data_IF_550733785727
#
_entry.id   IF_550733785727
#
_cell.length_a   1.000
_cell.length_b   1.000
_cell.length_c   1.000
_cell.angle_alpha   90.00
_cell.angle_beta   90.00
_cell.angle_gamma   90.00
#
_symmetry.space_group_name_H-M   'P 1'
#
loop_
_entity.id
_entity.type
_entity.pdbx_description
1 polymer ?
#
# COMPACT_ATOMS: atom_id res chain seq x y z
N UNK A 1 25.77 -4.03 -7.59
CA UNK A 1 25.48 -2.81 -8.71
C UNK A 1 24.98 -1.41 -7.97
N UNK A 2 26.05 -0.69 -7.77
CA UNK A 2 25.63 0.66 -7.54
C UNK A 2 24.35 1.32 -8.11
N UNK A 3 23.31 1.68 -7.16
CA UNK A 3 22.08 2.44 -7.47
C UNK A 3 22.75 4.00 -7.92
N UNK A 4 22.11 4.24 -8.77
CA UNK A 4 22.77 5.45 -9.13
C UNK A 4 21.93 6.88 -9.32
N UNK A 5 21.06 6.90 -9.15
CA UNK A 5 19.94 7.49 -8.95
C UNK A 5 19.87 9.32 -9.37
N UNK A 6 19.76 9.36 -10.31
CA UNK A 6 20.42 10.99 -10.86
C UNK A 6 19.11 11.82 -11.46
N UNK A 7 18.03 11.24 -11.44
CA UNK A 7 16.45 11.47 -12.77
C UNK A 7 16.10 12.17 -11.55
N UNK A 8 15.72 13.64 -11.58
CA UNK A 8 15.08 14.47 -10.76
C UNK A 8 13.51 13.90 -10.88
N UNK A 9 13.21 14.05 -9.93
CA UNK A 9 11.62 13.31 -10.19
C UNK A 9 10.79 14.31 -9.83
N UNK A 10 9.65 14.79 -10.62
CA UNK A 10 8.98 15.74 -9.99
C UNK A 10 8.01 15.78 -8.96
N UNK A 11 8.31 17.01 -8.51
CA UNK A 11 7.04 17.12 -7.25
C UNK A 11 5.91 16.90 -7.55
N UNK A 12 5.26 15.18 -6.83
CA UNK A 12 4.01 15.18 -7.35
C UNK A 12 3.54 15.40 -6.16
N UNK A 13 2.27 15.67 -5.51
CA UNK A 13 1.12 15.89 -4.18
C UNK A 13 0.30 14.77 -5.01
N UNK A 14 0.69 13.70 -4.43
CA UNK A 14 -0.63 12.26 -4.04
C UNK A 14 -1.84 12.77 -2.92
N UNK A 15 -0.97 13.36 -1.66
CA UNK A 15 -1.81 13.44 -0.41
C UNK A 15 -3.16 13.68 -0.62
N UNK A 16 -4.17 12.77 0.36
CA UNK A 16 -6.01 12.74 -0.03
C UNK A 16 -6.06 11.88 -0.66
N UNK A 17 -5.23 11.42 -2.08
CA UNK A 17 -5.85 10.50 -2.97
C UNK A 17 -5.98 9.32 -2.96
N UNK A 18 -7.08 8.25 -3.04
CA UNK A 18 -7.19 7.06 -3.06
C UNK A 18 -6.61 6.43 -4.90
N UNK A 19 -5.88 5.58 -4.44
CA UNK A 19 -5.40 4.38 -5.38
C UNK A 19 -6.96 3.94 -6.13
N UNK A 20 -7.44 3.58 -6.57
CA UNK A 20 -8.69 3.10 -7.05
C UNK A 20 -8.35 2.73 -8.57
N UNK A 21 -7.95 3.20 -9.82
CA UNK A 21 -7.63 2.36 -10.89
C UNK A 21 -6.79 3.32 -11.93
N UNK A 22 -5.54 2.70 -12.24
CA UNK A 22 -4.72 3.58 -13.33
C UNK A 22 -5.29 5.07 -14.33
N UNK A 23 -6.45 4.88 -14.46
CA UNK A 23 -7.18 5.73 -15.24
C UNK A 23 -7.38 7.18 -14.64
N UNK A 24 -7.32 7.16 -13.02
CA UNK A 24 -7.81 8.30 -12.21
C UNK A 24 -5.94 9.34 -12.26
N UNK A 25 -5.15 8.69 -12.57
CA UNK A 25 -4.01 8.85 -12.49
C UNK A 25 -3.05 8.92 -13.74
N UNK A 26 -2.47 10.62 -13.43
CA UNK A 26 -1.79 11.02 -14.81
C UNK A 26 -0.23 10.29 -15.37
N UNK A 27 0.37 9.89 -16.42
CA UNK A 27 1.53 9.54 -16.50
C UNK A 27 2.55 10.27 -15.80
N UNK A 28 2.33 11.33 -15.13
CA UNK A 28 3.43 11.87 -14.74
C UNK A 28 3.57 11.31 -13.30
N UNK A 29 2.26 11.24 -12.66
CA UNK A 29 2.36 10.19 -11.48
C UNK A 29 2.22 9.24 -11.53
N UNK A 30 2.20 8.71 -12.10
CA UNK A 30 2.54 6.97 -12.31
C UNK A 30 3.56 6.95 -12.45
N UNK A 31 4.54 7.24 -13.32
CA UNK A 31 5.86 7.50 -13.17
C UNK A 31 6.74 7.90 -11.92
N UNK A 32 5.99 8.56 -11.14
CA UNK A 32 6.42 9.03 -10.12
C UNK A 32 6.39 7.91 -9.04
N UNK A 33 5.24 7.43 -9.01
CA UNK A 33 5.30 6.41 -8.13
C UNK A 33 6.31 5.39 -8.73
N UNK A 34 6.45 4.62 -9.77
CA UNK A 34 7.34 3.81 -10.20
C UNK A 34 8.25 4.17 -9.89
N UNK A 35 9.42 5.36 -10.23
CA UNK A 35 10.32 6.12 -9.60
C UNK A 35 10.61 5.91 -8.15
N UNK A 36 9.58 6.39 -7.06
CA UNK A 36 9.26 5.96 -5.62
C UNK A 36 9.60 4.81 -5.24
N UNK A 37 9.08 3.92 -6.13
CA UNK A 37 9.13 2.43 -5.40
C UNK A 37 10.79 1.89 -6.06
N UNK A 38 11.01 2.11 -7.03
CA UNK A 38 12.39 1.81 -7.43
C UNK A 38 13.20 2.22 -6.44
N UNK A 39 13.42 3.70 -6.14
CA UNK A 39 14.12 4.16 -4.80
C UNK A 39 14.06 3.57 -3.47
N UNK A 40 12.95 3.04 -3.11
CA UNK A 40 12.97 2.50 -2.10
C UNK A 40 12.98 1.33 -1.61
N UNK A 41 13.41 0.47 -3.05
CA UNK A 41 13.47 -0.65 -3.34
C UNK A 41 15.24 -0.72 -3.40
N UNK A 42 16.15 0.52 -3.93
CA UNK A 42 17.60 0.55 -4.14
C UNK A 42 17.83 0.49 -2.42
N UNK A 43 16.90 1.29 -1.66
CA UNK A 43 17.26 1.73 -0.23
C UNK A 43 17.39 0.32 0.79
N UNK A 44 16.27 -0.14 0.40
CA UNK A 44 16.34 -1.52 1.28
C UNK A 44 17.63 -2.25 0.96
N UNK A 45 17.71 -2.42 -0.78
CA UNK A 45 18.92 -3.38 -0.63
C UNK A 45 20.36 -2.76 -0.35
N UNK A 46 20.54 -1.58 -0.20
CA UNK A 46 21.92 -0.89 0.49
C UNK A 46 21.40 -1.20 2.16
N UNK A 47 20.61 -1.63 2.60
CA UNK A 47 20.53 -1.18 4.00
C UNK A 47 19.92 -0.04 4.11
N UNK A 48 19.87 1.13 3.89
CA UNK A 48 19.00 1.92 4.28
C UNK A 48 18.24 1.84 5.19
N UNK A 49 17.67 2.60 6.27
CA UNK A 49 16.20 2.51 6.60
C UNK A 49 15.63 3.93 6.25
N UNK A 50 14.70 3.07 6.34
CA UNK A 50 13.05 4.31 5.37
C UNK A 50 11.93 3.79 5.94
N UNK A 51 11.97 4.14 7.81
CA UNK A 51 11.03 3.84 7.91
C UNK A 51 10.09 5.16 7.92
N UNK A 52 9.55 5.62 7.16
CA UNK A 52 8.97 6.75 6.65
C UNK A 52 7.29 7.18 7.08
N UNK A 53 7.03 6.07 7.71
CA UNK A 53 5.39 5.87 7.98
C UNK A 53 5.57 5.30 9.09
N UNK A 54 6.40 5.33 10.01
CA UNK A 54 6.48 4.75 11.51
C UNK A 54 4.60 5.21 12.28
N UNK A 55 4.60 3.68 12.79
CA UNK A 55 3.14 4.00 13.80
C UNK A 55 2.07 4.23 12.55
N UNK A 56 1.85 4.19 11.39
CA UNK A 56 0.80 3.81 10.51
C UNK A 56 0.32 2.65 10.60
N UNK A 57 -0.97 2.80 10.38
CA UNK A 57 -1.57 0.84 9.93
C UNK A 57 -2.30 0.72 8.63
N UNK A 58 -1.73 -0.32 8.41
CA UNK A 58 -2.61 -0.62 6.54
C UNK A 58 -3.43 -2.24 7.05
N UNK A 59 -4.68 -1.83 6.75
CA UNK A 59 -5.47 -3.26 6.71
C UNK A 59 -5.68 -4.01 4.82
N UNK A 60 -5.16 -5.24 5.11
CA UNK A 60 -4.78 -6.18 3.90
C UNK A 60 -6.13 -6.88 3.80
N UNK A 61 -7.03 -6.69 2.68
CA UNK A 61 -8.19 -7.27 2.32
C UNK A 61 -8.66 -8.19 1.30
N UNK A 62 -8.50 -9.36 1.76
CA UNK A 62 -8.43 -10.06 0.46
C UNK A 62 -9.42 -11.44 0.44
N UNK A 63 -10.43 -10.86 -0.22
CA UNK A 63 -11.36 -12.09 -0.67
C UNK A 63 -11.17 -13.53 -1.51
N UNK A 64 -10.25 -13.65 -2.12
CA UNK A 64 -9.34 -14.83 -2.21
C UNK A 64 -7.47 -14.93 -2.15
N UNK A 65 -7.33 -16.18 -1.74
CA UNK A 65 -5.73 -16.08 -1.83
C UNK A 65 -4.66 -15.70 -2.36
N UNK A 66 -3.85 -15.33 -1.63
CA UNK A 66 -2.80 -14.34 -2.89
C UNK A 66 -1.69 -14.27 -1.77
N UNK A 67 -0.68 -15.54 -2.00
CA UNK A 67 0.60 -15.05 -0.75
C UNK A 67 1.67 -14.04 -1.50
N UNK A 68 1.70 -14.05 -2.81
CA UNK A 68 2.55 -12.75 -3.38
C UNK A 68 2.57 -11.91 -3.03
N UNK A 69 1.16 -11.46 -3.16
CA UNK A 69 0.57 -9.88 -3.15
C UNK A 69 0.55 -9.77 -1.40
N UNK A 70 -0.45 -10.78 -0.90
CA UNK A 70 -0.23 -11.03 0.69
C UNK A 70 1.25 -9.81 1.30
N UNK A 71 2.50 -11.57 0.89
CA UNK A 71 3.80 -11.18 1.51
C UNK A 71 4.04 -9.58 1.44
N UNK A 72 4.25 -9.32 -0.11
CA UNK A 72 4.49 -8.16 -0.63
C UNK A 72 4.21 -6.77 -0.10
N UNK A 73 3.27 -6.71 0.16
CA UNK A 73 2.29 -5.61 1.26
C UNK A 73 3.19 -5.81 2.82
N UNK A 74 2.23 -7.04 3.35
CA UNK A 74 3.50 -7.00 4.67
C UNK A 74 4.64 -6.80 4.63
N UNK A 75 5.50 -7.69 4.10
CA UNK A 75 7.21 -6.61 4.16
C UNK A 75 7.18 -5.48 3.76
N UNK A 76 6.63 -4.62 2.61
CA UNK A 76 6.64 -3.09 2.71
C UNK A 76 6.01 -2.59 3.48
N UNK A 77 5.07 -2.94 4.37
CA UNK A 77 4.54 -2.10 5.27
C UNK A 77 5.26 -2.22 6.40
N UNK A 78 5.88 -3.23 6.72
CA UNK A 78 6.76 -3.34 7.72
C UNK A 78 8.50 -2.65 7.30
N UNK A 79 8.71 -2.68 6.36
CA UNK A 79 10.17 -1.53 5.75
C UNK A 79 9.95 -0.12 5.86
N UNK A 80 8.82 0.34 6.18
CA UNK A 80 8.17 1.37 6.03
C UNK A 80 7.72 1.81 7.94
N UNK A 81 8.06 1.19 8.62
CA UNK A 81 7.35 1.01 9.91
C UNK A 81 6.31 0.61 9.63
N UNK A 82 5.34 0.72 9.36
CA UNK A 82 4.16 -0.10 9.31
C UNK A 82 3.72 -1.17 9.60
N UNK A 83 2.47 -1.08 11.00
CA UNK A 83 1.52 -2.34 11.00
C UNK A 83 1.36 -2.80 9.78
N UNK A 84 0.87 -3.39 9.77
CA UNK A 84 -0.24 -4.73 8.98
C UNK A 84 -1.08 -5.39 9.40
N UNK A 85 -2.34 -5.57 9.42
CA UNK A 85 -3.41 -6.31 9.75
C UNK A 85 -4.28 -6.98 8.12
N UNK A 86 -4.22 -8.75 8.48
CA UNK A 86 -4.53 -9.08 6.82
C UNK A 86 -5.87 -10.16 7.59
N UNK A 87 -7.24 -9.92 6.69
CA UNK A 87 -8.31 -10.28 6.88
C UNK A 87 -8.87 -11.14 6.06
N UNK A 88 -8.50 -12.23 5.54
CA UNK A 88 -9.05 -13.27 5.00
C UNK A 88 -10.48 -13.42 4.59
N UNK A 89 -10.74 -13.99 3.70
CA UNK A 89 -12.11 -14.99 3.39
C UNK A 89 -12.30 -15.68 4.82
N UNK A 90 -13.63 -14.97 4.94
CA UNK A 90 -14.10 -16.10 6.00
C UNK A 90 -14.10 -15.02 7.27
N UNK A 91 -13.49 -13.68 7.28
CA UNK A 91 -13.91 -12.97 7.91
C UNK A 91 -15.18 -11.73 8.21
N UNK A 92 -15.66 -11.04 9.01
CA UNK A 92 -16.95 -10.79 9.10
C UNK A 92 -17.41 -9.93 7.93
N UNK A 93 -16.61 -9.32 7.10
CA UNK A 93 -16.82 -8.54 6.01
C UNK A 93 -18.09 -8.99 5.25
N UNK A 94 -19.20 -7.92 4.96
CA UNK A 94 -20.07 -8.62 4.18
C UNK A 94 -21.42 -9.75 4.78
N UNK A 95 -21.03 -10.11 5.79
CA UNK A 95 -21.81 -10.99 6.73
C UNK A 95 -22.36 -10.77 8.06
N UNK A 96 -22.37 -10.26 8.91
CA UNK A 96 -22.88 -9.44 9.90
C UNK A 96 -23.18 -8.00 9.83
N UNK A 97 -22.48 -7.36 9.23
CA UNK A 97 -22.71 -5.92 8.57
C UNK A 97 -22.49 -5.71 7.30
N UNK A 98 -22.95 -4.37 6.85
CA UNK A 98 -22.56 -4.41 5.04
C UNK A 98 -21.06 -4.22 5.18
N UNK A 99 -20.86 -3.98 3.93
CA UNK A 99 -19.33 -3.79 3.29
C UNK A 99 -19.31 -2.29 3.70
N UNK A 100 -20.35 -1.21 3.57
CA UNK A 100 -19.83 -0.22 3.53
C UNK A 100 -19.70 0.53 5.50
N UNK A 101 -20.36 -0.38 6.01
CA UNK A 101 -20.22 -0.39 7.74
C UNK A 101 -18.99 -0.68 8.00
N UNK A 102 -18.81 -1.91 7.42
CA UNK A 102 -17.34 -2.68 7.49
C UNK A 102 -16.22 -1.52 7.36
N UNK A 103 -16.29 -1.08 5.90
CA UNK A 103 -15.06 0.42 5.39
C UNK A 103 -15.14 1.22 6.42
N UNK A 104 -16.46 2.05 6.72
CA UNK A 104 -16.54 3.11 7.93
C UNK A 104 -15.50 2.74 8.77
N UNK A 105 -15.78 1.66 9.86
CA UNK A 105 -15.11 1.30 10.83
C UNK A 105 -14.07 0.85 10.99
N UNK A 106 -13.61 0.13 9.44
CA UNK A 106 -12.11 0.31 9.29
C UNK A 106 -11.48 1.65 9.08
N UNK A 107 -11.87 2.05 7.97
CA UNK A 107 -11.40 3.82 8.40
C UNK A 107 -10.79 4.41 9.24
N UNK A 108 -11.99 4.13 10.41
CA UNK A 108 -11.62 4.87 11.36
C UNK A 108 -10.44 3.94 12.19
N UNK A 109 -9.99 3.01 11.77
CA UNK A 109 -8.97 2.62 12.48
C UNK A 109 -7.39 2.03 11.83
N UNK A 110 -7.64 2.37 10.68
CA UNK A 110 -6.58 1.99 10.05
C UNK A 110 -6.04 3.50 9.22
N UNK A 111 -4.73 3.78 8.77
CA UNK A 111 -4.23 4.19 7.98
C UNK A 111 -4.56 4.30 6.70
N UNK A 112 -4.29 3.10 6.66
CA UNK A 112 -4.48 3.04 4.76
C UNK A 112 -5.50 1.61 4.33
N UNK A 113 -6.00 1.25 3.56
CA UNK A 113 -7.03 -0.37 2.99
C UNK A 113 -6.38 -0.42 1.91
N UNK A 114 -5.55 -1.84 1.70
CA UNK A 114 -5.62 -2.69 0.19
C UNK A 114 -6.72 -3.33 0.19
N UNK A 115 -7.56 -3.49 -0.93
CA UNK A 115 -8.58 -4.62 -1.26
C UNK A 115 -8.16 -5.19 -2.21
N UNK A 116 -8.48 -6.60 -2.36
CA UNK A 116 -8.38 -7.32 -3.09
C UNK A 116 -9.85 -7.92 -3.49
N UNK A 117 -10.28 -8.38 -4.03
CA UNK A 117 -11.58 -8.88 -4.42
C UNK A 117 -11.77 -10.03 -5.64
N UNK A 118 -12.34 -10.31 -5.78
CA UNK A 118 -13.40 -11.20 -6.77
C UNK A 118 -13.57 -10.12 -8.33
N UNK A 119 -13.45 -9.94 -9.22
CA UNK A 119 -13.90 -9.43 -10.44
C UNK A 119 -12.93 -8.65 -11.37
#
# INVERSE_FOLDING_TARGET
MMYNYRRVIPMVNLKGRDFLKLLDFTSEEIEYLVDLAADLKAKKKAGIPHRIHEGKNVALIFEKTSTRTRCSFEVGANDLGMGSTYLAEGSQIGKKESIADTARVLSGMFDGIEYRGFG
#
